data_IF_273749273528
#
_entry.id   IF_273749273528
#
_cell.length_a   1.000
_cell.length_b   1.000
_cell.length_c   1.000
_cell.angle_alpha   90.00
_cell.angle_beta   90.00
_cell.angle_gamma   90.00
#
_symmetry.space_group_name_H-M   'P 1'
#
loop_
_entity.id
_entity.type
_entity.pdbx_description
1 polymer ?
#
# COMPACT_ATOMS: atom_id res chain seq x y z
N UNK A 1 24.79 -0.80 17.90
CA UNK A 1 25.54 -0.14 16.51
C UNK A 1 24.25 0.64 15.88
N UNK A 2 24.07 1.77 16.07
CA UNK A 2 23.10 2.89 15.50
C UNK A 2 23.71 3.23 13.95
N UNK A 3 22.88 3.26 13.08
CA UNK A 3 23.16 3.96 11.45
C UNK A 3 22.50 5.18 11.82
N UNK A 4 23.76 6.01 12.29
CA UNK A 4 23.92 7.70 12.69
C UNK A 4 23.36 8.12 11.16
N UNK A 5 23.05 7.82 10.27
CA UNK A 5 22.86 8.66 9.16
C UNK A 5 22.15 7.85 8.89
N UNK A 6 20.34 8.26 8.47
CA UNK A 6 19.50 7.66 7.53
C UNK A 6 19.47 8.60 6.61
N UNK A 7 19.24 7.67 5.09
CA UNK A 7 19.56 7.77 3.57
C UNK A 7 18.45 9.26 3.37
N UNK A 8 18.65 10.61 4.00
CA UNK A 8 18.05 11.50 4.16
C UNK A 8 18.59 12.37 2.67
N UNK A 9 17.90 12.23 1.51
CA UNK A 9 17.70 13.45 0.53
C UNK A 9 18.20 12.93 -0.89
N UNK A 10 18.83 11.68 -0.96
CA UNK A 10 19.74 11.78 -2.59
C UNK A 10 18.74 11.38 -3.13
N UNK A 11 17.67 10.58 -3.12
CA UNK A 11 16.81 10.35 -4.55
C UNK A 11 15.57 10.82 -4.67
N UNK A 12 15.53 11.48 -3.49
CA UNK A 12 14.07 12.45 -4.02
C UNK A 12 14.10 13.73 -4.38
N UNK A 13 15.51 14.81 -3.78
CA UNK A 13 16.12 15.71 -4.49
C UNK A 13 16.79 15.35 -6.02
N UNK A 14 16.96 14.47 -6.59
CA UNK A 14 17.23 13.92 -7.46
C UNK A 14 16.42 13.91 -8.76
N UNK A 15 15.21 13.20 -8.32
CA UNK A 15 13.73 13.08 -8.79
C UNK A 15 13.44 14.74 -9.05
N UNK A 16 13.00 15.68 -8.28
CA UNK A 16 12.53 16.67 -8.14
C UNK A 16 13.51 17.72 -9.33
N UNK A 17 14.47 17.35 -9.71
CA UNK A 17 15.27 17.92 -10.16
C UNK A 17 15.84 17.57 -11.87
N UNK A 18 15.24 16.51 -12.04
CA UNK A 18 15.58 15.64 -13.26
C UNK A 18 14.27 14.77 -13.92
N UNK A 19 13.60 14.36 -13.29
CA UNK A 19 12.40 13.33 -13.45
C UNK A 19 11.06 13.92 -12.42
N UNK A 20 10.33 15.17 -12.38
CA UNK A 20 9.37 14.92 -11.44
C UNK A 20 8.42 14.12 -11.30
N UNK A 21 8.01 13.98 -12.46
CA UNK A 21 6.93 13.12 -12.76
C UNK A 21 7.06 11.56 -12.18
N UNK A 22 8.30 11.06 -11.67
CA UNK A 22 8.74 9.64 -12.00
C UNK A 22 7.99 9.45 -10.31
N UNK A 23 7.36 8.50 -9.99
CA UNK A 23 7.34 7.97 -9.01
C UNK A 23 8.83 6.82 -8.18
N UNK A 24 8.57 7.73 -7.05
CA UNK A 24 10.01 6.89 -6.11
C UNK A 24 9.53 6.83 -4.51
N UNK A 25 9.35 5.14 -4.63
CA UNK A 25 9.26 4.70 -3.59
C UNK A 25 10.15 4.12 -2.92
N UNK A 26 9.85 3.58 -1.39
CA UNK A 26 10.69 2.71 -0.39
C UNK A 26 10.39 1.48 0.04
N UNK A 27 11.36 0.82 -0.50
CA UNK A 27 11.33 -0.64 -0.01
C UNK A 27 11.86 -0.56 1.35
N UNK A 28 10.75 -1.01 2.61
CA UNK A 28 11.06 -1.16 4.31
C UNK A 28 10.83 -2.83 4.46
N UNK A 29 12.05 -3.34 4.46
CA UNK A 29 11.81 -4.59 4.97
C UNK A 29 11.73 -4.55 6.69
N UNK A 30 12.50 -3.41 7.57
CA UNK A 30 11.72 -3.10 8.92
C UNK A 30 12.29 -1.69 9.02
N UNK A 31 10.58 -1.55 10.25
CA UNK A 31 10.57 -0.33 10.14
C UNK A 31 11.21 -0.17 11.38
N UNK A 32 12.10 0.86 11.09
CA UNK A 32 12.66 2.03 12.52
C UNK A 32 12.00 3.34 12.30
N UNK A 33 11.59 3.85 13.42
CA UNK A 33 10.80 5.17 13.63
C UNK A 33 9.12 5.09 12.61
N UNK A 34 8.92 6.24 12.27
CA UNK A 34 7.73 6.29 11.51
C UNK A 34 8.56 6.52 9.98
N UNK A 35 7.80 5.18 9.23
CA UNK A 35 8.04 5.18 7.80
C UNK A 35 7.19 6.34 7.01
N UNK A 36 5.86 6.19 7.26
CA UNK A 36 5.63 7.73 6.65
C UNK A 36 5.81 9.26 6.82
N UNK A 37 6.62 9.15 7.53
CA UNK A 37 7.86 10.52 7.94
C UNK A 37 8.56 10.84 6.57
N UNK A 38 9.28 9.26 5.87
CA UNK A 38 9.77 9.83 4.90
C UNK A 38 9.56 10.27 3.44
N UNK A 39 10.42 11.04 2.71
CA UNK A 39 10.35 11.37 1.31
C UNK A 39 10.01 10.31 0.41
N UNK A 40 9.18 10.11 0.26
CA UNK A 40 8.83 8.53 -0.95
C UNK A 40 7.41 9.22 -1.40
N UNK A 41 6.64 8.63 -2.30
CA UNK A 41 5.20 8.68 -2.86
C UNK A 41 4.45 7.61 -2.47
N UNK A 42 5.42 6.23 -2.57
CA UNK A 42 4.69 5.27 -1.59
C UNK A 42 5.81 4.00 -0.67
N UNK A 43 5.15 3.47 -0.67
CA UNK A 43 6.16 2.59 0.78
C UNK A 43 5.71 1.17 0.25
N UNK A 44 6.88 0.25 0.07
CA UNK A 44 6.97 -0.98 -0.63
C UNK A 44 6.95 -2.27 0.79
N UNK A 45 5.98 -2.89 1.55
CA UNK A 45 6.65 -2.99 2.70
C UNK A 45 6.03 -5.05 2.82
N UNK A 46 6.55 -5.69 3.36
CA UNK A 46 6.65 -6.61 4.18
C UNK A 46 4.74 -7.10 4.74
N UNK A 47 4.32 -7.58 4.06
CA UNK A 47 2.75 -8.18 4.46
C UNK A 47 2.63 -7.74 6.28
N UNK A 48 3.42 -8.61 6.86
CA UNK A 48 3.08 -8.61 8.70
C UNK A 48 3.56 -7.44 8.77
N UNK A 49 4.14 -6.32 8.63
CA UNK A 49 4.32 -4.78 8.77
C UNK A 49 3.10 -4.02 8.68
N UNK A 50 2.10 -3.97 7.78
CA UNK A 50 1.07 -3.74 7.00
C UNK A 50 -0.30 -3.47 7.96
N UNK A 51 -1.00 -2.67 8.18
CA UNK A 51 -1.89 -2.42 8.99
C UNK A 51 -3.77 -1.35 8.82
N UNK A 52 -4.32 -1.84 9.04
CA UNK A 52 -5.07 -0.48 8.86
C UNK A 52 -4.73 1.17 8.91
N UNK A 53 -4.22 1.14 10.68
CA UNK A 53 -3.37 2.26 10.75
C UNK A 53 -2.74 2.73 10.16
N UNK A 54 -1.51 2.04 9.74
CA UNK A 54 -0.31 2.51 8.79
C UNK A 54 -0.86 3.49 7.23
N UNK A 55 -2.13 2.30 6.64
CA UNK A 55 -2.61 2.25 5.67
C UNK A 55 -3.24 3.88 5.51
N UNK A 56 -4.22 4.05 6.74
CA UNK A 56 -5.02 5.44 7.07
C UNK A 56 -3.92 6.22 6.90
N UNK A 57 -3.08 6.24 7.71
CA UNK A 57 -1.71 7.65 8.19
C UNK A 57 -1.30 7.67 6.60
N UNK A 58 -0.44 6.37 6.11
CA UNK A 58 0.08 6.55 4.76
C UNK A 58 -0.75 7.22 3.94
N UNK A 59 -2.24 7.34 3.60
CA UNK A 59 -3.06 8.02 2.87
C UNK A 59 -3.55 8.96 3.15
N UNK A 60 -3.33 9.51 4.22
CA UNK A 60 -3.90 11.10 4.64
C UNK A 60 -2.60 11.78 4.47
N UNK A 61 -1.18 11.37 4.82
CA UNK A 61 0.13 11.94 3.96
C UNK A 61 0.09 11.74 2.51
N UNK A 62 -0.73 11.33 1.80
CA UNK A 62 -0.62 11.30 0.26
C UNK A 62 0.07 10.17 -0.36
N UNK A 63 0.73 9.37 0.54
CA UNK A 63 1.50 8.37 0.06
C UNK A 63 0.66 6.53 -0.34
N UNK A 64 1.23 6.14 -1.63
CA UNK A 64 0.65 4.49 -1.47
C UNK A 64 1.67 3.55 -0.79
N UNK A 65 0.92 2.19 -0.28
CA UNK A 65 0.97 1.25 0.28
C UNK A 65 0.95 0.51 -0.69
N UNK A 66 1.83 -0.32 -1.20
CA UNK A 66 2.41 -1.65 -1.81
C UNK A 66 3.21 -2.46 -0.71
N UNK A 67 2.46 -3.59 -1.15
CA UNK A 67 2.41 -4.76 -0.46
C UNK A 67 3.54 -6.37 -1.04
N UNK A 68 4.37 -6.75 -0.36
CA UNK A 68 5.07 -7.65 -1.08
C UNK A 68 5.64 -8.63 0.01
N UNK A 69 6.37 -10.31 -0.62
CA UNK A 69 5.67 -10.68 -1.70
C UNK A 69 4.43 -11.60 -0.98
N UNK A 70 2.85 -11.63 -1.27
CA UNK A 70 1.88 -11.37 -0.51
C UNK A 70 1.34 -13.26 -1.39
N UNK A 71 1.40 -14.28 -1.56
CA UNK A 71 1.32 -15.39 -2.42
C UNK A 71 0.35 -16.39 -2.02
N UNK A 72 -0.30 -15.85 -0.14
CA UNK A 72 -1.55 -16.98 0.24
C UNK A 72 -2.84 -16.05 -0.08
N UNK A 73 -3.77 -17.39 -0.53
CA UNK A 73 -5.31 -16.73 -0.48
C UNK A 73 -5.64 -15.78 0.24
N UNK A 74 -5.38 -16.05 1.61
CA UNK A 74 -6.20 -15.11 2.93
C UNK A 74 -5.41 -14.10 2.70
N UNK A 75 -4.37 -13.68 3.07
CA UNK A 75 -3.23 -12.79 2.70
C UNK A 75 -3.77 -11.81 1.73
N UNK A 76 -4.08 -12.43 0.61
CA UNK A 76 -4.74 -11.35 -0.14
C UNK A 76 -5.89 -10.81 0.09
N UNK A 77 -7.00 -11.70 0.04
CA UNK A 77 -8.36 -10.95 0.12
C UNK A 77 -8.16 -10.12 1.51
N UNK A 78 -7.36 -10.32 2.98
CA UNK A 78 -6.98 -9.58 3.60
C UNK A 78 -6.11 -8.21 3.36
N UNK A 79 -5.24 -8.25 3.08
CA UNK A 79 -4.70 -6.55 2.09
C UNK A 79 -5.41 -5.78 1.34
N UNK A 80 -6.18 -6.50 0.45
CA UNK A 80 -7.35 -5.79 -0.72
C UNK A 80 -8.25 -5.24 0.45
N UNK A 81 -8.68 -5.82 1.23
CA UNK A 81 -9.61 -5.51 2.63
C UNK A 81 -9.21 -4.57 3.23
N UNK A 82 -7.75 -4.21 3.47
CA UNK A 82 -7.35 -3.40 4.40
C UNK A 82 -7.01 -2.22 3.71
N UNK A 83 -7.08 -2.04 2.11
CA UNK A 83 -6.53 -0.97 1.28
C UNK A 83 -5.82 -0.96 0.79
N UNK A 84 -4.44 -1.68 1.09
CA UNK A 84 -3.58 -1.46 0.11
C UNK A 84 -3.34 -0.96 -1.25
N UNK A 85 -2.69 -0.26 -1.77
CA UNK A 85 -3.02 0.47 -3.69
C UNK A 85 -2.40 -0.44 -3.95
N UNK A 86 -1.00 -1.67 -4.02
CA UNK A 86 -0.57 -2.63 -4.88
C UNK A 86 -0.55 -3.67 -4.17
N UNK A 87 -0.23 -4.81 -4.66
CA UNK A 87 0.04 -6.39 -4.48
C UNK A 87 0.58 -6.77 -4.87
N UNK A 88 2.04 -6.96 -4.71
CA UNK A 88 3.43 -7.88 -5.46
C UNK A 88 3.37 -9.39 -4.85
N UNK A 89 3.11 -9.81 -5.93
CA UNK A 89 2.84 -11.35 -6.00
C UNK A 89 3.38 -12.17 -6.97
N UNK A 90 3.45 -13.66 -6.47
CA UNK A 90 4.54 -14.42 -7.65
C UNK A 90 2.61 -15.31 -8.61
N UNK A 91 1.91 -15.04 -7.74
CA UNK A 91 0.17 -15.60 -8.44
C UNK A 91 -0.75 -13.91 -8.94
N UNK A 92 -0.61 -13.65 -9.75
CA UNK A 92 -0.94 -12.38 -10.36
C UNK A 92 -2.24 -12.89 -11.00
N UNK A 93 -2.62 -13.87 -11.15
CA UNK A 93 -3.52 -14.42 -11.99
C UNK A 93 -4.68 -14.41 -10.71
N UNK A 94 -4.76 -14.89 -9.62
CA UNK A 94 -5.67 -14.47 -8.89
C UNK A 94 -5.90 -13.71 -7.99
N UNK A 95 -4.90 -12.62 -7.84
CA UNK A 95 -5.24 -11.56 -7.62
C UNK A 95 -6.24 -10.69 -8.59
N UNK A 96 -5.58 -10.75 -9.96
CA UNK A 96 -6.68 -10.47 -10.65
C UNK A 96 -8.25 -11.21 -10.53
N UNK A 97 -8.28 -12.27 -10.49
CA UNK A 97 -9.92 -12.49 -10.50
C UNK A 97 -10.49 -11.95 -9.18
N UNK A 98 -10.01 -12.11 -8.07
CA UNK A 98 -10.16 -11.31 -6.67
C UNK A 98 -10.61 -10.08 -6.97
N UNK A 99 -9.73 -9.00 -7.19
CA UNK A 99 -9.90 -8.05 -7.72
C UNK A 99 -11.46 -7.97 -8.82
N UNK A 100 -11.49 -8.46 -9.83
CA UNK A 100 -12.84 -8.73 -10.55
C UNK A 100 -14.17 -9.26 -9.90
N UNK A 101 -14.02 -10.52 -9.52
CA UNK A 101 -15.06 -10.86 -8.36
C UNK A 101 -15.65 -9.54 -7.53
N UNK A 102 -15.09 -8.71 -6.74
CA UNK A 102 -14.78 -7.43 -5.83
C UNK A 102 -15.64 -6.41 -7.02
N UNK A 103 -15.45 -6.37 -7.81
CA UNK A 103 -15.50 -5.02 -8.57
C UNK A 103 -16.96 -5.72 -9.38
N UNK A 104 -17.72 -6.66 -9.25
CA UNK A 104 -19.03 -7.04 -9.73
C UNK A 104 -19.96 -7.54 -8.80
N UNK A 105 -19.61 -7.05 -7.37
CA UNK A 105 -20.04 -7.21 -6.17
C UNK A 105 -21.43 -6.80 -6.47
N UNK A 106 -22.64 -6.93 -6.01
CA UNK A 106 -23.75 -5.18 -5.86
C UNK A 106 -23.61 -4.88 -4.57
N UNK A 107 -24.29 -3.33 -4.89
CA UNK A 107 -23.91 -2.40 -3.19
C UNK A 107 -24.46 -2.85 -2.30
N UNK A 108 -25.12 -3.75 -1.92
CA UNK A 108 -25.55 -4.38 -0.70
C UNK A 108 -24.66 -5.46 0.03
N UNK A 109 -23.74 -6.27 -0.91
CA UNK A 109 -22.47 -6.80 -0.93
C UNK A 109 -21.45 -6.26 -0.49
N UNK A 110 -21.44 -5.29 -1.62
CA UNK A 110 -20.04 -4.33 -0.78
C UNK A 110 -20.20 -3.60 0.09
N UNK A 111 -21.24 -3.54 1.10
CA UNK A 111 -21.46 -2.76 2.65
C UNK A 111 -20.74 -4.22 3.66
N UNK A 112 -21.72 -5.47 3.01
CA UNK A 112 -21.24 -6.57 4.41
C UNK A 112 -19.76 -6.25 4.19
N UNK A 113 -19.04 -6.78 3.46
CA UNK A 113 -18.24 -6.87 2.47
C UNK A 113 -16.72 -5.99 2.89
N UNK A 114 -17.55 -4.91 3.28
CA UNK A 114 -16.59 -3.41 3.00
C UNK A 114 -16.44 -3.00 4.51
N UNK A 115 -16.83 -3.01 5.49
CA UNK A 115 -16.98 -2.37 6.98
C UNK A 115 -15.45 -2.05 7.34
N UNK A 116 -14.66 -2.70 7.33
CA UNK A 116 -13.22 -2.03 7.27
C UNK A 116 -12.95 -0.63 6.58
N UNK A 117 -13.38 -0.56 5.79
CA UNK A 117 -13.01 0.75 4.60
C UNK A 117 -13.64 2.00 5.37
N UNK A 118 -14.91 1.62 6.01
CA UNK A 118 -15.71 2.88 6.10
C UNK A 118 -15.87 3.70 7.22
N UNK A 119 -14.42 2.71 8.18
CA UNK A 119 -13.92 3.60 9.52
C UNK A 119 -12.79 4.99 9.11
N UNK A 120 -12.17 4.59 7.87
CA UNK A 120 -11.17 5.71 7.75
C UNK A 120 -11.20 6.40 6.51
N UNK A 121 -12.28 7.01 6.49
CA UNK A 121 -12.99 8.04 5.68
C UNK A 121 -12.90 7.61 4.25
N UNK A 122 -12.28 7.03 3.43
CA UNK A 122 -11.43 6.47 2.10
C UNK A 122 -12.42 6.51 1.35
N UNK A 123 -12.87 7.28 0.18
CA UNK A 123 -13.49 7.45 -0.96
C UNK A 123 -13.40 5.54 -1.83
N UNK A 124 -14.61 5.22 -1.92
CA UNK A 124 -14.92 3.98 -2.79
C UNK A 124 -14.09 3.43 -3.99
N UNK A 125 -12.98 4.04 -4.44
CA UNK A 125 -12.44 4.60 -5.36
C UNK A 125 -10.88 4.19 -5.76
N UNK A 126 -10.30 3.70 -4.65
CA UNK A 126 -9.33 3.04 -5.23
C UNK A 126 -9.05 1.54 -5.61
N UNK A 127 -8.64 1.50 -6.84
CA UNK A 127 -8.32 -0.04 -7.48
C UNK A 127 -6.45 -0.81 -7.10
N UNK A 128 -6.59 -1.25 -6.60
CA UNK A 128 -5.35 -2.32 -6.55
C UNK A 128 -4.62 -2.62 -7.65
N UNK A 129 -3.34 -2.23 -7.69
CA UNK A 129 -2.85 -2.40 -8.81
C UNK A 129 -1.59 -3.66 -8.28
N UNK A 130 -1.12 -4.32 -9.73
CA UNK A 130 -0.48 -5.47 -9.29
C UNK A 130 1.11 -5.15 -9.57
#
# INVERSE_FOLDING_TARGET
>A
MFLKNPPTAAPAAVRKRLAPEVQVGLIVTKVVGDPVALEADFLSMYQDAVSAKLIGRAHAHGKQIHVWTVNDHDIQVQMIELGVDSVITDQPADVIKLRQSRANLSSPEKLVFGSAAYACGGSLRRTVTL
#
